data_IF_770261034085
#
_entry.id   IF_770261034085
#
_cell.length_a   1.000
_cell.length_b   1.000
_cell.length_c   1.000
_cell.angle_alpha   90.00
_cell.angle_beta   90.00
_cell.angle_gamma   90.00
#
_symmetry.space_group_name_H-M   'P 1'
#
loop_
_entity.id
_entity.type
_entity.pdbx_description
1 polymer ?
#
# COMPACT_ATOMS: atom_id res chain seq x y z
N UNK A 1 -13.51 -6.82 -6.17
CA UNK A 1 -14.73 -6.28 -6.79
C UNK A 1 -14.08 -4.61 -7.29
N UNK A 2 -14.71 -4.77 -8.27
CA UNK A 2 -15.01 -3.41 -8.98
C UNK A 2 -15.74 -2.29 -8.17
N UNK A 3 -15.29 -1.26 -7.87
CA UNK A 3 -15.78 -0.41 -7.75
C UNK A 3 -16.34 0.77 -8.77
N UNK A 4 -17.64 0.50 -8.93
CA UNK A 4 -18.29 1.03 -10.39
C UNK A 4 -18.78 2.21 -9.16
N UNK A 5 -18.67 3.51 -9.99
CA UNK A 5 -19.38 4.54 -9.23
C UNK A 5 -20.23 5.32 -10.41
N UNK A 6 -21.37 5.47 -11.06
CA UNK A 6 -22.05 5.66 -11.33
C UNK A 6 -22.20 7.58 -11.02
N UNK A 7 -21.99 8.04 -12.28
CA UNK A 7 -22.15 9.73 -12.25
C UNK A 7 -22.77 10.28 -13.64
N UNK A 8 -23.97 10.60 -13.73
CA UNK A 8 -24.36 11.15 -14.99
C UNK A 8 -24.77 9.93 -16.21
N UNK A 9 -25.27 8.84 -15.90
CA UNK A 9 -25.55 8.16 -17.03
C UNK A 9 -24.05 7.43 -17.41
N UNK A 10 -22.84 7.72 -17.03
CA UNK A 10 -21.35 7.18 -17.54
C UNK A 10 -20.89 6.21 -16.56
N UNK A 11 -20.57 5.30 -16.91
CA UNK A 11 -20.12 4.07 -15.94
C UNK A 11 -17.90 4.39 -15.89
N UNK A 12 -17.71 4.72 -15.01
CA UNK A 12 -16.45 5.48 -14.52
C UNK A 12 -15.62 3.61 -13.65
N UNK A 13 -15.31 3.16 -14.94
CA UNK A 13 -14.27 1.94 -14.42
C UNK A 13 -13.32 2.15 -13.71
N UNK A 14 -12.92 2.38 -12.63
CA UNK A 14 -11.78 2.84 -12.19
C UNK A 14 -10.66 1.59 -12.02
N UNK A 15 -10.01 0.79 -12.77
CA UNK A 15 -8.97 0.34 -12.93
C UNK A 15 -8.42 0.00 -11.65
N UNK A 16 -8.67 0.50 -10.25
CA UNK A 16 -7.70 0.51 -9.09
C UNK A 16 -7.38 -0.75 -7.93
N UNK A 17 -8.42 -1.19 -8.57
CA UNK A 17 -8.32 -2.42 -7.41
C UNK A 17 -8.43 -4.34 -8.65
N UNK A 18 -7.71 -4.08 -8.93
CA UNK A 18 -7.15 -5.91 -8.80
C UNK A 18 -7.32 -6.38 -7.80
N UNK A 19 -8.25 -7.56 -7.95
CA UNK A 19 -8.27 -8.64 -6.81
C UNK A 19 -6.56 -9.07 -6.50
N UNK A 20 -5.86 -9.18 -6.81
CA UNK A 20 -4.63 -8.75 -6.38
C UNK A 20 -4.32 -7.77 -5.51
N UNK A 21 -4.77 -6.58 -5.51
CA UNK A 21 -4.48 -5.59 -4.53
C UNK A 21 -5.16 -5.66 -2.91
N UNK A 22 -6.12 -6.61 -2.74
CA UNK A 22 -6.38 -6.89 -1.55
C UNK A 22 -6.04 -7.99 -1.06
N UNK A 23 -4.72 -8.12 -1.75
CA UNK A 23 -4.03 -9.83 -0.79
C UNK A 23 -3.10 -8.55 0.22
N UNK A 24 -3.28 -9.24 1.54
CA UNK A 24 -2.80 -8.53 3.14
C UNK A 24 -1.03 -9.45 3.20
N UNK A 25 -0.48 -8.59 3.71
CA UNK A 25 0.41 -9.36 4.19
C UNK A 25 0.39 -9.28 5.68
N UNK A 26 0.91 -9.97 6.83
CA UNK A 26 1.15 -9.62 8.22
C UNK A 26 2.25 -10.31 8.41
N UNK A 27 2.68 -9.66 9.73
CA UNK A 27 3.76 -9.76 10.35
C UNK A 27 3.61 -10.05 11.70
N UNK A 28 4.46 -10.48 12.25
CA UNK A 28 3.93 -10.78 14.09
C UNK A 28 5.18 -10.93 14.86
N UNK A 29 5.25 -10.83 16.38
CA UNK A 29 6.28 -10.82 17.30
C UNK A 29 5.53 -10.72 18.32
N UNK A 30 5.42 -11.57 19.58
CA UNK A 30 4.84 -11.89 20.86
C UNK A 30 2.94 -11.62 20.18
N UNK A 31 2.69 -10.14 21.70
CA UNK A 31 1.65 -9.63 21.36
C UNK A 31 1.40 -8.53 20.46
N UNK A 32 2.45 -8.68 19.48
CA UNK A 32 2.07 -7.42 18.37
C UNK A 32 2.03 -7.72 16.98
N UNK A 33 0.66 -7.90 16.36
CA UNK A 33 0.80 -8.05 15.06
C UNK A 33 0.91 -7.15 14.14
N UNK A 34 1.09 -7.12 13.05
CA UNK A 34 0.45 -5.63 11.59
C UNK A 34 0.05 -6.60 10.48
N UNK A 35 -1.09 -6.15 10.01
CA UNK A 35 -1.41 -6.48 8.50
C UNK A 35 -1.24 -5.30 8.15
N UNK A 36 -0.80 -5.23 6.52
CA UNK A 36 -0.22 -4.59 5.72
C UNK A 36 -1.22 -4.90 4.46
N UNK A 37 -1.22 -3.42 3.62
CA UNK A 37 -1.65 -4.13 2.28
C UNK A 37 -0.29 -4.41 1.37
N UNK A 38 -0.10 -5.03 0.43
CA UNK A 38 1.13 -5.45 -0.72
C UNK A 38 1.71 -4.29 -0.51
N UNK A 39 1.78 -2.87 -0.68
CA UNK A 39 2.60 -2.11 -0.46
C UNK A 39 3.44 -1.42 0.99
N UNK A 40 2.89 -2.25 1.55
CA UNK A 40 3.35 -2.35 3.07
C UNK A 40 2.93 -0.90 3.64
N UNK A 41 1.50 -0.66 3.45
CA UNK A 41 0.52 0.83 4.07
C UNK A 41 -0.72 0.05 4.96
N UNK A 42 -1.24 0.96 5.91
CA UNK A 42 -2.33 0.62 6.38
C UNK A 42 -3.22 2.12 5.75
N UNK A 43 -4.12 1.64 5.05
CA UNK A 43 -5.09 2.17 4.44
C UNK A 43 -6.15 1.89 4.91
N UNK A 44 -6.69 3.99 5.72
CA UNK A 44 -8.00 3.28 6.49
C UNK A 44 -9.20 3.15 5.79
N UNK A 45 -8.87 3.86 4.60
CA UNK A 45 -10.49 3.65 3.49
C UNK A 45 -10.75 2.36 2.76
N UNK A 46 -9.60 1.14 2.53
CA UNK A 46 -9.77 0.31 1.72
C UNK A 46 -10.42 -0.71 3.04
N UNK A 47 -9.44 -1.01 3.85
CA UNK A 47 -9.94 -2.08 4.59
C UNK A 47 -9.74 -1.75 6.04
N UNK A 48 -10.76 -2.04 6.84
CA UNK A 48 -10.50 -1.94 8.54
C UNK A 48 -9.43 -2.94 8.82
N UNK A 49 -9.08 -4.24 8.22
CA UNK A 49 -8.16 -4.94 8.75
C UNK A 49 -7.17 -4.64 8.81
N UNK A 50 -6.54 -3.54 8.22
CA UNK A 50 -4.54 -3.22 7.91
C UNK A 50 -4.85 -2.30 9.71
N UNK A 51 -3.49 -2.26 10.04
CA UNK A 51 -3.23 -1.55 11.35
C UNK A 51 -2.08 -2.49 11.93
N UNK A 52 -1.64 -1.44 13.21
CA UNK A 52 -0.70 -2.30 13.70
C UNK A 52 -1.52 -2.70 15.62
N UNK A 53 -1.40 -3.99 15.62
CA UNK A 53 -2.39 -4.50 17.10
C UNK A 53 -1.19 -4.90 17.81
N UNK A 54 -1.55 -4.59 19.18
CA UNK A 54 -0.73 -4.69 20.60
C UNK A 54 -1.84 -5.78 21.46
N UNK A 55 -2.05 -6.74 21.81
CA UNK A 55 -3.05 -7.26 22.45
C UNK A 55 -4.35 -7.21 22.07
N UNK A 56 -4.58 -7.47 20.89
CA UNK A 56 -5.95 -6.95 20.19
C UNK A 56 -6.81 -6.14 19.58
N UNK A 57 -5.84 -5.05 20.68
CA UNK A 57 -6.09 -3.33 20.32
C UNK A 57 -5.68 -2.86 19.16
N UNK A 58 -6.21 -2.36 17.90
CA UNK A 58 -5.28 -1.30 17.04
C UNK A 58 -4.74 -0.48 17.78
N UNK A 59 -3.27 0.17 17.21
CA UNK A 59 -2.93 0.81 18.08
C UNK A 59 -2.02 2.13 16.79
N UNK A 60 -2.14 1.73 15.83
CA UNK A 60 -1.63 2.48 14.23
C UNK A 60 -2.97 1.88 13.40
N UNK A 61 -3.82 2.92 12.99
CA UNK A 61 -4.66 2.96 11.90
C UNK A 61 -4.16 3.27 10.13
N UNK A 62 -3.30 4.02 10.17
CA UNK A 62 -3.05 4.80 9.30
C UNK A 62 -1.32 4.81 8.76
N UNK A 63 -0.87 4.36 7.93
CA UNK A 63 0.91 4.40 7.68
C UNK A 63 0.72 4.20 5.96
N UNK A 64 1.31 5.41 5.47
CA UNK A 64 1.00 5.84 3.90
C UNK A 64 2.25 6.36 3.31
N UNK A 65 2.98 5.58 2.73
CA UNK A 65 4.23 6.03 1.98
C UNK A 65 3.63 6.81 0.49
N UNK A 66 3.97 8.05 0.46
CA UNK A 66 3.82 8.42 -1.22
C UNK A 66 4.70 9.87 -1.34
N UNK A 67 4.72 9.63 -2.53
CA UNK A 67 5.73 10.52 -3.58
C UNK A 67 5.02 11.59 -3.82
N UNK A 68 4.86 12.93 -3.27
CA UNK A 68 4.15 13.63 -3.74
C UNK A 68 2.66 13.60 -2.76
N UNK A 69 1.69 13.80 -3.82
CA UNK A 69 0.37 13.54 -3.75
C UNK A 69 0.08 11.99 -4.10
N UNK A 70 0.94 11.56 -4.94
CA UNK A 70 0.95 10.59 -5.55
C UNK A 70 1.21 9.12 -4.80
N UNK A 71 -0.13 8.15 -4.90
CA UNK A 71 0.68 6.72 -5.03
C UNK A 71 1.63 5.96 -5.38
N UNK A 72 2.79 5.50 -4.99
CA UNK A 72 3.73 4.62 -5.47
C UNK A 72 3.21 3.10 -5.89
N UNK A 73 3.61 2.68 -7.38
CA UNK A 73 3.43 1.92 -8.16
C UNK A 73 4.22 0.44 -7.43
N UNK A 74 3.44 -0.76 -7.46
CA UNK A 74 4.08 -2.05 -6.65
C UNK A 74 4.70 -2.51 -7.77
N UNK A 75 5.88 -2.98 -7.61
CA UNK A 75 7.05 -3.67 -8.53
C UNK A 75 6.64 -5.30 -7.94
N UNK A 76 7.25 -5.35 -6.38
CA UNK A 76 7.59 -7.12 -5.51
C UNK A 76 7.05 -6.37 -4.39
N UNK A 77 6.57 -7.48 -3.83
CA UNK A 77 6.34 -7.89 -1.95
C UNK A 77 6.41 -9.57 -1.89
N UNK A 78 7.35 -9.45 -1.13
CA UNK A 78 8.01 -11.02 0.04
C UNK A 78 7.43 -10.37 1.30
N UNK A 79 7.33 -11.37 1.81
CA UNK A 79 7.22 -11.41 3.67
C UNK A 79 8.87 -12.61 3.82
N UNK A 80 10.01 -12.55 4.60
CA UNK A 80 10.52 -12.90 4.73
C UNK A 80 10.36 -14.76 5.17
N UNK A 81 11.46 -15.24 5.56
CA UNK A 81 10.91 -16.88 5.73
C UNK A 81 10.81 -16.91 7.43
N UNK A 82 11.18 -15.77 8.15
CA UNK A 82 10.77 -15.33 9.43
C UNK A 82 9.97 -14.81 9.99
N UNK A 83 9.05 -14.48 9.01
CA UNK A 83 7.78 -13.54 8.65
C UNK A 83 8.05 -12.29 10.02
N UNK A 84 9.09 -12.03 9.84
CA UNK A 84 9.51 -10.59 10.91
C UNK A 84 9.73 -9.52 9.88
N UNK A 85 10.15 -9.34 8.65
CA UNK A 85 10.05 -8.68 7.58
C UNK A 85 9.43 -8.60 6.50
N UNK A 86 8.86 -7.70 5.86
CA UNK A 86 8.19 -7.76 4.66
C UNK A 86 8.95 -6.56 3.85
N UNK A 87 9.68 -6.87 2.91
CA UNK A 87 10.22 -6.42 1.93
C UNK A 87 9.29 -5.96 0.68
N UNK A 88 9.27 -4.63 -0.01
CA UNK A 88 8.54 -4.14 -0.85
C UNK A 88 9.65 -3.57 -1.84
N UNK A 89 9.24 -3.27 -3.06
CA UNK A 89 9.72 -2.98 -4.50
C UNK A 89 8.76 -2.29 -4.71
N UNK A 90 8.92 -0.34 -5.05
CA UNK A 90 8.03 0.48 -5.48
C UNK A 90 8.70 1.43 -6.00
N UNK A 91 7.96 2.04 -7.24
CA UNK A 91 8.54 2.50 -8.15
C UNK A 91 7.74 4.02 -8.17
N UNK A 92 7.88 4.76 -8.61
CA UNK A 92 7.20 6.63 -9.04
C UNK A 92 6.38 6.30 -10.54
N UNK A 93 4.82 6.72 -9.76
CA UNK A 93 4.12 6.61 -10.75
C UNK A 93 4.67 7.99 -11.97
N UNK A 94 3.83 8.36 -12.48
CA UNK A 94 3.96 9.44 -13.43
C UNK A 94 3.41 10.52 -12.35
N UNK A 95 4.52 11.69 -12.66
CA UNK A 95 4.56 12.88 -11.83
C UNK A 95 4.09 14.40 -12.14
N UNK A 96 3.09 14.80 -12.35
CA UNK A 96 2.26 15.73 -12.48
C UNK A 96 3.30 17.28 -11.45
N UNK A 97 4.29 17.93 -12.60
CA UNK A 97 5.41 18.79 -12.07
C UNK A 97 4.25 20.20 -12.30
N UNK A 98 4.20 21.18 -11.35
CA UNK A 98 3.76 22.51 -11.61
C UNK A 98 5.14 23.21 -12.42
N UNK A 99 6.10 23.13 -12.65
CA UNK A 99 7.52 23.13 -13.40
C UNK A 99 7.75 22.48 -13.95
N UNK A 100 7.22 21.79 -15.05
CA UNK A 100 7.58 21.89 -16.55
C UNK A 100 8.49 19.96 -16.49
N UNK A 101 9.17 19.61 -15.22
CA UNK A 101 9.89 18.70 -14.90
C UNK A 101 9.02 17.04 -14.30
N UNK A 102 8.10 17.27 -15.67
CA UNK A 102 7.27 15.71 -15.82
C UNK A 102 8.30 14.75 -15.43
N UNK A 103 8.25 13.85 -13.99
CA UNK A 103 9.05 13.03 -13.98
C UNK A 103 8.16 11.53 -14.55
N UNK A 104 9.29 10.57 -15.77
CA UNK A 104 8.30 9.61 -16.21
C UNK A 104 8.09 8.40 -15.10
N UNK A 105 6.89 7.41 -15.17
CA UNK A 105 7.15 6.58 -14.29
C UNK A 105 7.92 5.60 -14.19
N UNK A 106 8.71 5.15 -13.44
CA UNK A 106 10.04 4.03 -12.91
C UNK A 106 10.93 4.35 -13.55
N UNK A 107 11.17 6.05 -13.26
CA UNK A 107 12.64 6.84 -13.16
C UNK A 107 13.43 6.29 -11.94
N UNK A 108 12.66 6.35 -10.93
CA UNK A 108 12.66 6.00 -8.98
C UNK A 108 11.97 4.90 -8.61
N UNK A 109 12.90 3.77 -8.11
CA UNK A 109 13.21 2.88 -7.70
C UNK A 109 13.29 3.40 -5.58
N UNK A 110 12.00 2.87 -5.52
CA UNK A 110 11.89 2.80 -3.98
C UNK A 110 11.89 1.49 -3.23
N UNK A 111 13.19 1.16 -2.02
CA UNK A 111 13.00 -0.49 -1.51
C UNK A 111 12.80 0.15 -0.10
N UNK A 112 11.27 -0.42 0.55
CA UNK A 112 10.70 -0.15 1.90
C UNK A 112 10.95 -1.89 2.56
N UNK A 113 11.24 -1.28 3.65
CA UNK A 113 11.41 -2.65 4.77
C UNK A 113 10.12 -2.50 6.12
N UNK A 114 9.31 -3.29 5.88
CA UNK A 114 8.66 -3.03 7.66
C UNK A 114 9.14 -4.10 8.60
N UNK A 115 9.35 -4.03 9.32
CA UNK A 115 9.61 -5.07 10.35
C UNK A 115 8.78 -5.16 11.90
N UNK A 116 8.79 -6.42 12.55
CA UNK A 116 8.51 -6.44 13.74
C UNK A 116 9.91 -7.08 14.84
N UNK A 117 9.64 -7.19 15.59
CA UNK A 117 10.77 -7.24 16.64
C UNK A 117 10.12 -7.58 17.94
#
# INVERSE_FOLDING_TARGET
MLDIIEVGNQYYVRAQSSFADNQTRSLMSGDIFAVFDRRGDFQRMVSTEQGLFYKEMRHLSRLVLRLEEGALLLLSSSVRLDNAILAVDLMNGELQSSDQNDSRAGTLHFYRTNFLW
#
